data_IF_129393137475
#
_entry.id   IF_129393137475
#
_cell.length_a   1.000
_cell.length_b   1.000
_cell.length_c   1.000
_cell.angle_alpha   90.00
_cell.angle_beta   90.00
_cell.angle_gamma   90.00
#
_symmetry.space_group_name_H-M   'P 1'
#
loop_
_entity.id
_entity.type
_entity.pdbx_description
1 polymer ?
#
# COMPACT_ATOMS: atom_id res chain seq x y z
N UNK A 1 -10.57 4.21 -10.83
CA UNK A 1 -9.62 4.64 -9.61
C UNK A 1 -8.10 4.85 -9.83
N UNK A 2 -7.48 5.65 -9.33
CA UNK A 2 -6.15 5.64 -9.50
C UNK A 2 -5.50 5.53 -8.00
N UNK A 3 -4.30 5.19 -7.28
CA UNK A 3 -4.50 5.77 -6.50
C UNK A 3 -2.84 6.89 -6.41
N UNK A 4 -3.38 8.10 -5.46
CA UNK A 4 -3.33 9.34 -6.05
C UNK A 4 -1.47 9.40 -5.36
N UNK A 5 -0.55 9.61 -6.68
CA UNK A 5 1.06 10.42 -6.40
C UNK A 5 0.96 11.19 -5.50
N UNK A 6 1.51 11.15 -4.45
CA UNK A 6 1.88 11.73 -3.53
C UNK A 6 3.29 11.91 -2.94
N UNK A 7 3.88 13.65 -2.58
CA UNK A 7 5.25 13.89 -2.14
C UNK A 7 5.42 14.60 -1.09
N UNK A 8 6.24 14.54 -0.23
CA UNK A 8 5.99 15.53 0.70
C UNK A 8 7.21 15.91 1.17
N UNK A 9 7.35 17.02 1.16
CA UNK A 9 8.41 18.75 1.09
C UNK A 9 8.35 19.30 2.25
N UNK A 10 9.61 19.54 3.15
CA UNK A 10 9.17 20.32 4.90
C UNK A 10 10.00 21.58 4.47
N UNK A 11 9.07 22.19 3.77
CA UNK A 11 9.77 23.92 3.31
C UNK A 11 9.79 25.05 4.69
N UNK A 12 9.32 24.47 6.07
CA UNK A 12 9.31 25.31 7.01
C UNK A 12 10.34 25.54 8.07
N UNK A 13 11.31 24.67 7.83
CA UNK A 13 12.86 25.04 8.71
C UNK A 13 12.03 24.09 10.54
N UNK A 14 10.99 23.72 10.37
CA UNK A 14 10.51 23.67 11.82
C UNK A 14 10.13 22.37 11.32
N UNK A 15 9.99 21.34 12.31
CA UNK A 15 9.39 20.20 12.57
C UNK A 15 8.13 19.81 12.11
N UNK A 16 7.51 18.65 11.38
CA UNK A 16 6.46 18.62 10.54
C UNK A 16 5.89 17.14 11.28
N UNK A 17 5.49 17.28 12.04
CA UNK A 17 4.44 16.11 12.40
C UNK A 17 3.02 15.19 11.35
N UNK A 18 2.95 14.67 11.47
CA UNK A 18 2.21 13.65 9.97
C UNK A 18 1.91 12.06 10.64
N UNK A 19 0.73 11.30 11.17
CA UNK A 19 0.50 9.92 11.11
C UNK A 19 -0.88 9.70 10.82
N UNK A 20 -0.37 8.93 9.49
CA UNK A 20 -1.11 9.15 8.29
C UNK A 20 -2.22 7.48 9.07
N UNK A 21 -3.24 7.25 8.52
CA UNK A 21 -4.03 6.14 9.20
C UNK A 21 -4.31 5.10 7.36
N UNK A 22 -3.93 4.20 7.33
CA UNK A 22 -4.27 2.84 6.37
C UNK A 22 -5.43 2.31 6.33
N UNK A 23 -6.57 2.12 5.73
CA UNK A 23 -7.57 1.43 6.35
C UNK A 23 -7.41 0.48 5.32
N UNK A 24 -6.71 -0.86 5.70
CA UNK A 24 -6.56 -1.85 4.47
C UNK A 24 -7.81 -3.03 5.01
N UNK A 25 -7.96 -4.05 3.69
CA UNK A 25 -8.66 -4.91 4.46
C UNK A 25 -8.03 -6.30 5.51
N UNK A 26 -9.07 -7.37 5.77
CA UNK A 26 -8.87 -8.20 6.32
C UNK A 26 -7.07 -9.13 5.32
N UNK A 27 -6.17 -9.68 6.55
CA UNK A 27 -5.31 -10.01 5.46
C UNK A 27 -5.68 -11.40 4.57
N UNK A 28 -6.76 -12.35 4.98
CA UNK A 28 -6.84 -13.25 4.19
C UNK A 28 -8.09 -13.06 2.80
N UNK A 29 -8.47 -11.88 2.61
CA UNK A 29 -8.57 -11.29 1.73
C UNK A 29 -8.29 -11.85 0.10
N UNK A 30 -8.88 -12.36 -0.37
CA UNK A 30 -8.08 -12.46 -2.10
C UNK A 30 -9.12 -10.68 -2.98
N UNK A 31 -8.61 -9.92 -3.11
CA UNK A 31 -8.73 -9.02 -4.06
C UNK A 31 -8.88 -9.19 -5.87
N UNK A 32 -9.96 -8.99 -6.27
CA UNK A 32 -10.10 -9.12 -7.68
C UNK A 32 -10.80 -7.84 -8.44
N UNK A 33 -10.45 -7.93 -9.67
CA UNK A 33 -11.51 -6.32 -10.31
C UNK A 33 -12.87 -6.99 -10.52
N UNK A 34 -13.46 -5.16 -10.42
CA UNK A 34 -15.22 -5.74 -9.98
C UNK A 34 -15.70 -5.04 -11.55
N UNK A 35 -15.21 -4.24 -11.90
CA UNK A 35 -15.74 -3.39 -13.13
C UNK A 35 -14.49 -3.38 -14.43
N UNK A 36 -14.84 -3.67 -15.59
CA UNK A 36 -13.66 -3.18 -16.61
C UNK A 36 -13.95 -4.32 -17.47
N UNK A 37 -12.02 -4.61 -17.58
CA UNK A 37 -11.65 -5.46 -18.14
C UNK A 37 -11.29 -6.64 -16.65
N UNK A 38 -12.24 -7.29 -16.45
CA UNK A 38 -12.00 -8.31 -15.40
C UNK A 38 -10.74 -9.48 -15.36
N UNK A 39 -10.34 -9.52 -16.68
CA UNK A 39 -9.30 -10.21 -17.07
C UNK A 39 -7.70 -9.87 -17.04
N UNK A 40 -7.58 -8.38 -17.13
CA UNK A 40 -6.72 -7.74 -17.13
C UNK A 40 -5.72 -7.52 -15.93
N UNK A 41 -5.94 -7.89 -14.78
CA UNK A 41 -5.55 -8.46 -13.78
C UNK A 41 -6.02 -9.70 -13.14
N UNK A 42 -4.83 -10.38 -12.68
CA UNK A 42 -5.07 -11.57 -12.01
C UNK A 42 -5.11 -11.03 -10.76
N UNK A 43 -6.58 -12.22 -10.04
CA UNK A 43 -6.83 -11.66 -8.66
C UNK A 43 -5.52 -11.95 -7.81
N UNK A 44 -5.11 -11.12 -6.63
CA UNK A 44 -4.54 -11.47 -5.41
C UNK A 44 -4.88 -11.11 -4.04
N UNK A 45 -3.87 -12.13 -3.08
CA UNK A 45 -4.14 -12.79 -1.63
C UNK A 45 -3.43 -10.91 -1.02
N UNK A 46 -4.75 -10.51 -0.40
CA UNK A 46 -4.05 -9.09 0.27
C UNK A 46 -2.75 -9.12 1.03
N UNK A 47 -2.97 -10.00 2.18
CA UNK A 47 -1.76 -10.40 3.30
C UNK A 47 -0.57 -10.26 2.57
N UNK A 48 -0.27 -11.10 1.41
CA UNK A 48 1.00 -12.03 0.82
C UNK A 48 1.51 -10.24 0.19
N UNK A 49 0.29 -9.07 -0.22
CA UNK A 49 0.73 -8.46 -1.40
C UNK A 49 0.94 -7.28 -0.30
N UNK A 50 0.59 -7.02 0.64
CA UNK A 50 1.41 -6.30 2.25
C UNK A 50 2.32 -6.46 2.46
N UNK A 51 2.66 -7.62 2.98
CA UNK A 51 3.83 -8.40 3.18
C UNK A 51 4.85 -8.00 2.18
N UNK A 52 4.90 -8.33 1.03
CA UNK A 52 5.44 -8.66 0.05
C UNK A 52 5.50 -6.88 -0.10
N UNK A 53 5.14 -5.97 0.15
CA UNK A 53 5.36 -4.25 -0.22
C UNK A 53 6.19 -3.91 1.26
N UNK A 54 5.98 -4.27 2.11
CA UNK A 54 6.78 -4.46 3.47
C UNK A 54 7.96 -4.14 3.42
N UNK A 55 8.09 -5.39 2.80
CA UNK A 55 9.89 -5.81 2.53
C UNK A 55 10.88 -4.98 2.00
N UNK A 56 9.58 -4.93 0.54
CA UNK A 56 10.70 -3.56 -0.91
C UNK A 56 10.90 -2.44 0.05
N UNK A 57 9.94 -1.80 0.80
CA UNK A 57 9.61 -0.59 1.23
C UNK A 57 10.43 -0.65 2.23
N UNK A 58 10.58 -1.25 3.61
CA UNK A 58 11.91 -1.26 4.88
C UNK A 58 12.22 -2.26 4.47
N UNK A 59 13.51 -2.80 3.56
CA UNK A 59 14.09 -3.84 3.78
C UNK A 59 15.12 -3.85 4.79
N UNK A 60 15.57 -2.89 6.26
CA UNK A 60 16.38 -3.09 6.49
C UNK A 60 15.48 -4.11 8.42
N UNK A 61 13.84 -3.86 8.36
CA UNK A 61 12.75 -4.75 9.28
C UNK A 61 13.09 -5.70 9.44
N UNK A 62 13.91 -6.49 8.38
CA UNK A 62 14.01 -7.93 8.49
C UNK A 62 12.34 -8.77 8.76
N UNK A 63 11.25 -8.16 8.27
CA UNK A 63 9.39 -8.61 8.54
C UNK A 63 10.08 -10.12 7.42
N UNK A 64 9.64 -10.88 9.00
CA UNK A 64 9.83 -12.63 8.18
C UNK A 64 8.26 -13.34 7.43
#
# INVERSE_FOLDING_TARGET
FSSTPHRVINCGGQDRYSIPLFVNPSAEVTIAPLIGDIDSVEPFHYGTYQKDLWQKTFPVANIT
#
